data_IF_200489743365
#
_entry.id   IF_200489743365
#
_cell.length_a   1.000
_cell.length_b   1.000
_cell.length_c   1.000
_cell.angle_alpha   90.00
_cell.angle_beta   90.00
_cell.angle_gamma   90.00
#
_symmetry.space_group_name_H-M   'P 1'
#
loop_
_entity.id
_entity.type
_entity.pdbx_description
1 polymer ?
#
# COMPACT_ATOMS: atom_id res chain seq x y z
N UNK A 1 24.38 2.12 -12.01
CA UNK A 1 23.87 1.82 -11.04
C UNK A 1 23.92 2.65 -9.81
N UNK A 2 23.15 3.59 -9.57
CA UNK A 2 23.11 4.40 -8.32
C UNK A 2 22.24 4.27 -7.47
N UNK A 3 23.17 3.11 -6.74
CA UNK A 3 22.07 2.81 -5.18
C UNK A 3 22.01 4.09 -4.64
N UNK A 4 20.76 4.51 -4.43
CA UNK A 4 20.23 5.31 -3.34
C UNK A 4 20.34 5.36 -2.09
N UNK A 5 21.37 6.02 -1.31
CA UNK A 5 22.01 5.80 0.14
C UNK A 5 21.05 6.39 0.47
N UNK A 6 20.42 5.51 1.54
CA UNK A 6 19.31 5.30 2.37
C UNK A 6 19.86 5.83 3.45
N UNK A 7 20.17 7.11 4.20
CA UNK A 7 20.86 7.58 5.33
C UNK A 7 20.02 7.30 6.30
N UNK A 8 19.64 6.91 7.59
CA UNK A 8 19.13 6.92 9.00
C UNK A 8 18.98 8.26 9.57
N UNK A 9 20.01 8.99 9.30
CA UNK A 9 20.36 9.97 9.82
C UNK A 9 19.03 11.31 9.54
N UNK A 10 18.47 11.34 8.67
CA UNK A 10 17.67 12.23 8.08
C UNK A 10 16.49 11.90 9.13
N UNK A 11 16.07 10.47 9.70
CA UNK A 11 14.85 10.30 10.73
C UNK A 11 15.14 11.06 11.95
N UNK A 12 16.25 11.48 12.33
CA UNK A 12 16.54 11.90 13.55
C UNK A 12 16.76 13.63 13.97
N UNK A 13 16.28 14.27 13.08
CA UNK A 13 17.19 15.78 13.38
C UNK A 13 16.57 16.20 14.20
N UNK A 14 17.51 16.66 15.52
CA UNK A 14 16.87 17.46 16.85
C UNK A 14 16.03 18.40 16.62
N UNK A 15 15.47 18.48 17.34
CA UNK A 15 14.55 19.74 17.81
C UNK A 15 15.30 20.42 19.10
N UNK A 16 15.83 21.36 18.61
CA UNK A 16 15.85 22.60 19.02
C UNK A 16 16.01 23.81 18.45
N UNK A 17 15.36 24.70 18.31
CA UNK A 17 15.69 25.91 18.05
C UNK A 17 14.38 26.56 18.23
N UNK A 18 13.29 27.28 19.44
CA UNK A 18 12.49 28.31 19.32
C UNK A 18 12.55 29.82 18.38
N UNK A 19 11.96 29.56 17.71
CA UNK A 19 11.22 30.91 17.24
C UNK A 19 10.07 31.15 16.81
N UNK A 20 8.87 31.80 17.46
CA UNK A 20 7.58 31.88 17.18
C UNK A 20 7.15 32.84 16.19
N UNK A 21 6.70 32.47 15.12
CA UNK A 21 6.31 33.32 13.92
C UNK A 21 4.92 32.52 13.33
N UNK A 22 3.97 33.30 13.37
CA UNK A 22 2.71 33.31 12.86
C UNK A 22 2.57 32.90 11.35
N UNK A 23 2.64 31.39 11.28
CA UNK A 23 2.03 30.93 10.15
C UNK A 23 1.23 31.08 9.52
N UNK A 24 0.66 31.80 8.48
CA UNK A 24 -0.64 31.21 7.20
C UNK A 24 -0.39 29.68 6.73
N UNK A 25 -1.58 28.97 7.03
CA UNK A 25 -1.27 27.31 6.88
C UNK A 25 -1.46 27.55 5.94
N UNK A 26 -0.46 27.14 4.94
CA UNK A 26 -0.42 26.68 3.76
C UNK A 26 0.58 25.68 3.77
N UNK A 27 0.05 24.48 3.94
CA UNK A 27 1.37 23.44 3.86
C UNK A 27 1.68 22.68 2.55
N UNK A 28 2.60 24.05 2.05
CA UNK A 28 3.40 23.69 0.71
C UNK A 28 4.36 22.61 0.97
N UNK A 29 3.07 21.21 0.85
CA UNK A 29 4.38 19.93 0.61
C UNK A 29 4.62 19.90 -0.77
N UNK A 30 6.43 19.73 -0.45
CA UNK A 30 7.73 19.48 -1.65
C UNK A 30 7.10 18.30 -1.84
N UNK A 31 7.44 18.44 -3.13
CA UNK A 31 6.85 16.68 -3.92
C UNK A 31 8.68 16.24 -4.76
N UNK A 32 8.56 14.92 -5.06
CA UNK A 32 9.51 14.83 -6.09
C UNK A 32 9.21 13.45 -6.54
N UNK A 33 9.16 13.95 -8.16
CA UNK A 33 8.42 12.86 -9.12
C UNK A 33 10.22 11.68 -9.31
N UNK A 34 9.67 10.62 -9.00
CA UNK A 34 10.70 9.18 -8.96
C UNK A 34 10.39 8.11 -10.44
N UNK A 35 10.66 7.92 -10.93
CA UNK A 35 10.96 6.46 -11.74
C UNK A 35 11.58 5.10 -11.04
N UNK A 36 10.06 4.53 -11.13
CA UNK A 36 10.58 3.43 -10.47
C UNK A 36 10.50 2.09 -11.26
N UNK A 37 11.29 1.14 -11.51
CA UNK A 37 11.19 0.17 -12.62
C UNK A 37 10.36 -1.10 -11.64
N UNK A 38 9.24 -1.74 -12.06
CA UNK A 38 8.57 -2.75 -11.56
C UNK A 38 8.57 -3.40 -12.31
N UNK A 39 8.17 -5.06 -12.14
CA UNK A 39 8.35 -6.41 -13.03
C UNK A 39 7.56 -5.81 -14.56
N UNK A 40 8.18 -5.28 -16.16
CA UNK A 40 7.91 -5.35 -17.42
C UNK A 40 7.25 -4.11 -17.51
N UNK A 41 7.64 -3.09 -16.05
CA UNK A 41 7.22 -1.73 -16.85
C UNK A 41 7.79 -0.85 -15.77
N UNK A 42 7.72 0.89 -16.04
CA UNK A 42 8.24 1.90 -15.18
C UNK A 42 7.03 2.56 -14.82
N UNK A 43 6.84 2.93 -13.94
CA UNK A 43 5.94 3.80 -12.70
C UNK A 43 6.72 5.04 -12.49
N UNK A 44 5.88 6.64 -13.24
CA UNK A 44 6.43 7.84 -12.25
C UNK A 44 5.33 8.21 -10.84
N UNK A 45 6.19 8.18 -9.85
CA UNK A 45 5.49 8.78 -8.26
C UNK A 45 6.05 9.42 -8.17
N UNK A 46 5.31 10.20 -7.87
CA UNK A 46 5.09 11.42 -6.74
C UNK A 46 5.23 11.28 -5.31
N UNK A 47 6.32 11.54 -4.57
CA UNK A 47 6.65 11.04 -3.32
C UNK A 47 6.61 12.77 -2.58
N UNK A 48 6.07 12.60 -1.27
CA UNK A 48 6.28 13.71 -0.30
C UNK A 48 7.78 13.98 -0.02
N UNK A 49 8.74 15.18 -0.18
CA UNK A 49 10.08 15.17 0.66
C UNK A 49 9.68 14.79 1.79
N UNK A 50 8.72 15.10 2.32
CA UNK A 50 8.35 14.78 4.07
C UNK A 50 6.94 14.79 3.88
N UNK A 51 6.42 13.76 5.22
CA UNK A 51 5.27 13.72 5.93
C UNK A 51 5.02 12.56 6.98
N UNK A 52 4.18 13.26 7.96
CA UNK A 52 4.55 12.56 9.31
C UNK A 52 4.53 11.14 9.50
N UNK A 53 3.24 10.55 8.91
CA UNK A 53 2.53 9.60 8.82
C UNK A 53 3.70 8.74 7.89
N UNK A 54 4.44 8.76 7.35
CA UNK A 54 5.54 8.04 6.54
C UNK A 54 4.75 7.50 5.23
N UNK A 55 4.21 8.01 4.99
CA UNK A 55 3.62 7.96 3.53
C UNK A 55 4.28 8.77 2.53
N UNK A 56 5.53 9.32 2.75
CA UNK A 56 6.08 10.08 1.76
C UNK A 56 6.89 9.49 0.67
N UNK A 57 7.31 7.92 1.08
CA UNK A 57 8.39 7.31 0.01
C UNK A 57 7.95 5.81 -0.91
N UNK A 58 8.15 5.45 -1.36
CA UNK A 58 7.50 4.36 -2.39
C UNK A 58 8.74 3.36 -1.27
N UNK A 59 8.02 2.39 -0.68
CA UNK A 59 9.22 1.67 0.14
C UNK A 59 9.64 0.48 -0.27
N UNK A 60 10.84 0.11 -0.55
CA UNK A 60 11.79 -0.81 -1.00
C UNK A 60 10.98 -2.81 -1.03
N UNK A 61 10.15 -2.91 0.46
CA UNK A 61 9.75 -4.12 0.34
C UNK A 61 8.39 -4.54 -0.93
N UNK A 62 7.58 -2.94 -1.30
CA UNK A 62 6.46 -3.03 -2.26
C UNK A 62 7.18 -3.58 -3.29
N UNK A 63 8.58 -3.80 -3.66
CA UNK A 63 8.93 -4.16 -4.90
C UNK A 63 9.35 -5.81 -5.19
N UNK A 64 9.48 -6.29 -3.89
CA UNK A 64 9.77 -7.82 -3.69
C UNK A 64 8.53 -8.04 -3.53
N UNK A 65 7.32 -7.40 -3.08
CA UNK A 65 5.81 -8.30 -2.90
C UNK A 65 5.22 -7.58 -4.31
N UNK A 66 5.42 -6.94 -5.20
CA UNK A 66 5.09 -6.67 -6.45
C UNK A 66 5.64 -8.21 -7.33
N UNK A 67 6.75 -8.39 -7.36
CA UNK A 67 7.45 -9.45 -8.03
C UNK A 67 6.59 -10.56 -7.83
N UNK A 68 6.70 -11.29 -5.75
CA UNK A 68 6.34 -12.10 -5.18
C UNK A 68 4.71 -12.56 -6.09
N UNK A 69 3.96 -11.21 -6.33
CA UNK A 69 2.37 -11.26 -6.90
C UNK A 69 2.77 -11.20 -8.12
N UNK A 70 3.61 -11.27 -9.27
CA UNK A 70 3.79 -11.60 -10.29
C UNK A 70 3.88 -12.87 -10.29
N UNK A 71 4.47 -13.74 -9.58
CA UNK A 71 4.77 -15.14 -9.35
C UNK A 71 3.53 -16.27 -8.89
N UNK A 72 2.71 -15.30 -8.56
CA UNK A 72 1.49 -16.03 -7.51
C UNK A 72 0.22 -15.42 -8.30
N UNK A 73 0.38 -14.97 -9.31
CA UNK A 73 -0.67 -13.88 -9.93
C UNK A 73 -2.53 -15.06 -9.91
N UNK A 74 -2.43 -16.06 -10.25
CA UNK A 74 -2.97 -17.12 -9.78
C UNK A 74 -4.40 -16.76 -8.36
N UNK A 75 -3.42 -16.19 -7.32
CA UNK A 75 -4.06 -15.61 -6.53
C UNK A 75 -4.86 -14.35 -6.09
N UNK A 76 -4.31 -13.41 -6.97
CA UNK A 76 -4.64 -11.97 -7.40
C UNK A 76 -6.26 -11.99 -8.25
N UNK A 77 -6.00 -12.72 -9.14
CA UNK A 77 -6.52 -12.18 -10.16
C UNK A 77 -8.41 -12.66 -10.09
N UNK A 78 -9.33 -11.89 -10.56
CA UNK A 78 -10.59 -11.24 -10.00
C UNK A 78 -11.19 -11.24 -9.08
N UNK A 79 -10.08 -11.07 -8.07
CA UNK A 79 -10.11 -10.45 -6.51
C UNK A 79 -10.89 -9.33 -6.04
N UNK A 80 -11.67 -8.98 -5.50
CA UNK A 80 -11.80 -7.89 -4.97
C UNK A 80 -10.71 -7.57 -3.75
N UNK A 81 -10.04 -6.62 -4.12
CA UNK A 81 -8.69 -6.21 -2.80
C UNK A 81 -8.70 -4.97 -2.51
N UNK A 82 -8.65 -5.24 -1.30
CA UNK A 82 -8.00 -4.06 -0.47
C UNK A 82 -6.72 -3.71 0.27
N UNK A 83 -6.07 -2.71 -0.78
CA UNK A 83 -4.76 -2.40 0.25
C UNK A 83 -4.75 -1.97 1.14
N UNK A 84 -3.91 -2.39 2.43
CA UNK A 84 -3.91 -1.43 3.75
C UNK A 84 -2.16 -0.47 3.89
N UNK A 85 -2.68 0.45 3.95
CA UNK A 85 -1.22 1.19 4.51
C UNK A 85 -0.73 1.67 2.91
N UNK A 86 -1.41 1.85 1.95
CA UNK A 86 -0.94 2.28 0.36
C UNK A 86 -0.16 3.32 -0.16
N UNK A 87 0.20 3.78 0.74
CA UNK A 87 1.50 5.20 0.93
C UNK A 87 1.12 6.06 -0.39
N UNK A 88 1.81 6.24 -1.31
CA UNK A 88 2.34 6.37 -2.87
C UNK A 88 1.27 6.03 -4.00
N UNK A 89 0.60 4.70 -3.04
CA UNK A 89 -0.48 3.89 -4.01
C UNK A 89 -0.06 3.05 -5.30
N UNK A 90 1.69 2.95 -5.44
CA UNK A 90 2.13 2.23 -6.36
C UNK A 90 1.89 0.64 -6.49
N UNK A 91 1.98 0.65 -5.76
CA UNK A 91 1.43 -1.19 -5.73
C UNK A 91 0.55 -1.80 -6.65
N UNK A 92 -0.84 -0.60 -6.11
CA UNK A 92 -2.14 -0.53 -6.30
C UNK A 92 -2.29 -0.14 -7.64
N UNK A 93 -1.30 0.84 -8.22
CA UNK A 93 -1.68 1.18 -9.77
C UNK A 93 -0.33 0.30 -10.51
N UNK A 94 0.77 -0.19 -10.06
CA UNK A 94 1.33 -1.76 -10.79
C UNK A 94 0.09 -2.57 -11.10
N UNK A 95 -0.29 -3.53 -10.29
CA UNK A 95 -1.13 -4.07 -10.24
C UNK A 95 -2.52 -4.04 -10.88
N UNK A 96 -2.97 -2.86 -10.59
CA UNK A 96 -4.34 -2.76 -12.15
C UNK A 96 -3.29 -2.74 -13.24
N UNK A 97 -2.31 -1.79 -13.96
CA UNK A 97 -1.84 -1.28 -14.90
C UNK A 97 -1.29 -3.33 -15.55
N UNK A 98 -0.86 -3.84 -14.45
CA UNK A 98 -0.50 -5.40 -15.19
C UNK A 98 -1.70 -6.12 -15.48
N UNK A 99 -2.38 -6.23 -14.76
CA UNK A 99 -3.58 -7.62 -14.75
C UNK A 99 -5.32 -6.63 -14.59
N UNK A 100 -5.47 -5.55 -14.32
CA UNK A 100 -6.98 -5.27 -14.83
C UNK A 100 -7.74 -5.43 -12.96
N UNK A 101 -6.57 -5.71 -11.95
CA UNK A 101 -7.45 -5.78 -10.80
C UNK A 101 -8.51 -5.29 -9.85
N UNK A 102 -9.57 -5.64 -9.24
CA UNK A 102 -10.49 -4.20 -9.03
C UNK A 102 -9.54 -4.58 -7.48
N UNK A 103 -9.08 -3.31 -7.47
CA UNK A 103 -8.28 -3.12 -5.91
C UNK A 103 -8.43 -1.27 -5.49
N UNK A 104 -8.95 -1.50 -4.53
CA UNK A 104 -9.27 -0.41 -3.73
C UNK A 104 -7.89 0.38 -2.62
N UNK A 105 -7.50 1.24 -2.78
CA UNK A 105 -6.58 1.47 -1.64
C UNK A 105 -6.50 2.00 -0.31
N UNK A 106 -6.31 2.13 0.70
CA UNK A 106 -6.67 2.19 2.18
C UNK A 106 -5.39 3.11 2.53
N UNK A 107 -5.11 4.15 3.36
CA UNK A 107 -4.26 4.74 4.55
C UNK A 107 -5.10 5.78 5.40
N UNK A 108 -4.18 6.36 6.37
CA UNK A 108 -4.78 7.53 7.26
C UNK A 108 -6.08 8.26 6.54
N UNK A 109 -7.10 8.44 7.52
CA UNK A 109 -7.43 9.53 7.08
C UNK A 109 -6.83 11.04 6.68
N UNK A 110 -6.61 11.30 5.35
CA UNK A 110 -5.19 12.77 5.56
C UNK A 110 -5.92 12.59 4.03
N UNK A 111 -6.06 13.83 4.08
CA UNK A 111 -6.33 14.38 2.50
C UNK A 111 -5.05 14.22 1.53
N UNK A 112 -3.99 14.61 2.11
CA UNK A 112 -2.55 14.58 1.41
C UNK A 112 -2.10 13.47 0.58
N UNK A 113 -2.81 12.07 1.42
CA UNK A 113 -2.03 10.81 0.70
C UNK A 113 -3.22 10.39 -0.16
N UNK A 114 -4.61 10.84 0.03
CA UNK A 114 -6.05 10.98 -0.66
C UNK A 114 -5.43 11.64 -2.52
N UNK A 115 -5.12 12.27 -1.99
CA UNK A 115 -4.55 13.71 -3.50
C UNK A 115 -3.45 12.73 -4.24
N UNK A 116 -2.23 12.37 -2.96
CA UNK A 116 -1.44 11.96 -4.12
C UNK A 116 -1.44 10.58 -4.53
N UNK A 117 -2.28 9.67 -4.14
CA UNK A 117 -2.70 8.13 -4.72
C UNK A 117 -3.79 8.98 -6.50
N UNK A 118 -4.63 9.73 -6.31
CA UNK A 118 -5.10 10.15 -7.02
C UNK A 118 -4.34 10.47 -8.45
N UNK A 119 -3.25 11.88 -8.07
CA UNK A 119 -2.12 12.18 -8.39
C UNK A 119 -1.16 11.27 -9.46
N UNK A 120 -1.17 9.98 -8.54
CA UNK A 120 -0.06 9.38 -9.17
C UNK A 120 -0.97 8.35 -10.00
N UNK A 121 -2.30 8.15 -9.70
CA UNK A 121 -3.11 7.25 -10.69
C UNK A 121 -3.18 7.79 -12.01
N UNK A 122 -3.35 9.32 -12.02
CA UNK A 122 -3.48 9.83 -13.35
C UNK A 122 -2.53 10.39 -14.51
N UNK A 123 -1.34 10.51 -13.45
CA UNK A 123 -0.05 10.42 -13.90
C UNK A 123 0.48 9.19 -14.67
N UNK A 124 0.08 7.99 -14.61
CA UNK A 124 0.67 6.72 -14.75
C UNK A 124 -0.64 6.25 -15.89
N UNK A 125 -1.99 7.16 -16.17
CA UNK A 125 -2.63 7.25 -17.12
C UNK A 125 -3.82 6.12 -16.58
N UNK A 126 -4.21 6.29 -15.30
CA UNK A 126 -5.46 5.63 -15.01
C UNK A 126 -6.58 6.46 -14.65
N UNK A 127 -7.51 6.62 -15.28
CA UNK A 127 -8.75 7.48 -15.57
C UNK A 127 -9.81 6.52 -15.85
N UNK A 128 -11.27 6.26 -14.73
CA UNK A 128 -11.20 7.08 -13.59
C UNK A 128 -10.34 6.21 -12.48
N UNK A 129 -9.78 7.66 -11.33
CA UNK A 129 -8.43 6.70 -10.79
C UNK A 129 -9.04 5.76 -10.07
N UNK A 130 -7.93 4.99 -9.37
CA UNK A 130 -8.34 4.05 -8.52
C UNK A 130 -9.65 4.18 -6.74
N UNK A 131 -10.00 3.72 -6.62
CA UNK A 131 -11.43 3.89 -5.12
C UNK A 131 -9.74 4.16 -4.28
N UNK A 132 -9.93 4.99 -3.45
CA UNK A 132 -9.14 5.31 -1.77
C UNK A 132 -10.30 4.91 -0.94
N UNK A 133 -9.97 4.50 0.72
CA UNK A 133 -10.04 5.00 1.71
C UNK A 133 -9.36 5.27 2.50
N UNK A 134 -9.97 6.62 2.87
CA UNK A 134 -9.16 7.33 4.23
C UNK A 134 -9.62 6.18 5.38
N UNK A 135 -8.43 5.71 6.02
CA UNK A 135 -9.05 5.39 7.13
C UNK A 135 -7.68 4.81 7.83
N UNK A 136 -7.41 5.35 8.97
CA UNK A 136 -6.58 5.54 10.32
C UNK A 136 -6.93 4.10 10.62
N UNK A 137 -5.89 3.30 10.88
CA UNK A 137 -6.60 1.64 11.80
C UNK A 137 -6.89 1.89 13.06
N UNK A 138 -7.88 1.31 13.29
CA UNK A 138 -8.46 1.17 14.93
C UNK A 138 -10.03 2.32 14.67
N UNK A 139 -9.84 2.76 13.92
CA UNK A 139 -10.74 3.37 13.41
C UNK A 139 -12.45 2.83 13.25
N UNK A 140 -13.64 3.43 12.44
CA UNK A 140 -14.73 2.45 12.79
C UNK A 140 -14.37 2.93 10.92
N UNK A 141 -14.22 1.37 10.28
CA UNK A 141 -14.61 1.60 9.20
C UNK A 141 -15.81 2.22 8.18
N UNK A 142 -15.51 3.27 6.77
CA UNK A 142 -16.59 3.92 6.69
C UNK A 142 -17.46 2.85 5.83
N UNK A 143 -17.19 1.85 5.10
CA UNK A 143 -17.95 0.50 4.47
C UNK A 143 -18.45 0.18 5.66
N UNK A 144 -19.78 -0.40 5.96
CA UNK A 144 -20.11 -1.07 7.09
C UNK A 144 -20.33 -3.10 6.79
N UNK A 145 -20.45 -3.14 5.61
CA UNK A 145 -20.47 -4.23 5.10
C UNK A 145 -19.53 -4.54 3.83
N UNK A 146 -18.20 -4.38 4.11
CA UNK A 146 -17.61 -4.17 2.64
C UNK A 146 -17.38 -5.75 2.19
N UNK A 147 -16.90 -6.09 1.07
CA UNK A 147 -16.77 -7.43 -0.18
C UNK A 147 -15.68 -7.52 -0.36
N UNK A 148 -14.54 -6.97 -0.43
CA UNK A 148 -12.73 -7.26 -0.87
C UNK A 148 -13.23 -8.71 -0.05
N UNK A 149 -12.27 -9.58 -1.13
CA UNK A 149 -12.49 -10.94 -0.42
C UNK A 149 -10.96 -11.47 -0.29
N UNK A 150 -9.68 -10.55 -0.69
CA UNK A 150 -8.24 -10.37 -0.12
C UNK A 150 -8.12 -9.14 -0.10
N UNK A 151 -7.12 -9.07 1.30
CA UNK A 151 -6.17 -7.77 1.93
C UNK A 151 -5.16 -7.66 1.49
N UNK A 152 -3.86 -7.19 1.04
CA UNK A 152 -2.85 -6.76 0.91
C UNK A 152 -2.51 -5.66 1.80
N UNK A 153 -1.26 -5.69 1.92
CA UNK A 153 -0.38 -4.77 2.74
C UNK A 153 1.32 -4.75 2.51
N UNK A 154 1.89 -4.14 2.21
CA UNK A 154 3.43 -3.79 1.93
C UNK A 154 4.13 -3.09 2.62
N UNK A 155 4.89 -3.47 3.37
CA UNK A 155 5.53 -2.74 4.43
C UNK A 155 5.13 -1.79 5.57
N UNK A 156 4.10 -2.69 5.75
CA UNK A 156 3.54 -1.40 6.65
C UNK A 156 3.22 -1.07 7.94
N UNK A 157 4.29 -2.47 8.57
CA UNK A 157 4.92 -2.69 10.07
C UNK A 157 5.85 -1.72 10.83
N UNK A 158 5.55 -0.68 10.69
CA UNK A 158 7.19 0.70 11.05
C UNK A 158 6.63 0.87 12.69
N UNK A 159 5.28 1.02 13.17
CA UNK A 159 5.04 1.16 14.42
C UNK A 159 4.09 0.09 15.33
N UNK A 160 4.84 0.09 16.12
CA UNK A 160 4.54 -1.19 17.25
C UNK A 160 3.27 -0.72 17.82
N UNK A 161 3.27 0.81 18.62
CA UNK A 161 2.00 1.45 19.12
C UNK A 161 0.43 1.32 18.17
N UNK A 162 1.14 1.32 16.71
CA UNK A 162 0.00 0.58 16.40
C UNK A 162 -0.40 -0.91 15.42
N UNK A 163 0.08 -1.70 15.98
CA UNK A 163 -0.41 -2.95 16.19
C UNK A 163 -2.00 -3.32 16.54
N UNK A 164 -2.13 -3.03 17.43
CA UNK A 164 -3.25 -3.29 18.11
C UNK A 164 -4.67 -2.83 17.04
N UNK A 165 -4.04 -1.02 16.48
CA UNK A 165 -4.82 -0.85 15.26
C UNK A 165 -5.49 -1.48 14.17
N UNK A 166 -4.05 -2.14 13.95
CA UNK A 166 -4.10 -2.84 12.61
C UNK A 166 -4.71 -3.87 12.56
N UNK A 167 -4.68 -5.10 14.02
CA UNK A 167 -5.66 -5.83 14.28
C UNK A 167 -6.90 -5.46 14.28
N UNK A 168 -7.97 -4.31 14.76
CA UNK A 168 -9.00 -3.74 15.23
C UNK A 168 -9.54 -3.64 13.70
N UNK A 169 -8.55 -3.26 12.91
CA UNK A 169 -9.13 -3.05 11.22
C UNK A 169 -8.67 -4.55 10.57
N UNK A 170 -8.19 -5.12 10.38
CA UNK A 170 -7.94 -6.32 9.79
C UNK A 170 -9.18 -7.47 10.63
N UNK A 171 -9.24 -7.60 11.80
CA UNK A 171 -10.58 -8.40 12.63
C UNK A 171 -11.95 -8.10 11.77
N UNK A 172 -12.13 -6.48 11.51
CA UNK A 172 -13.49 -6.13 11.04
C UNK A 172 -13.44 -6.55 9.60
N UNK A 173 -12.15 -6.42 8.87
CA UNK A 173 -12.57 -6.84 7.32
C UNK A 173 -12.52 -8.25 7.26
N UNK A 174 -11.66 -9.09 7.92
CA UNK A 174 -11.70 -10.20 7.76
C UNK A 174 -13.01 -10.84 8.33
N UNK A 175 -14.01 -10.61 9.61
CA UNK A 175 -15.26 -11.10 9.81
C UNK A 175 -16.36 -10.54 8.70
N UNK A 176 -16.37 -9.55 7.95
CA UNK A 176 -16.94 -9.42 6.74
C UNK A 176 -16.59 -10.22 5.55
N UNK A 177 -15.50 -11.00 5.38
CA UNK A 177 -15.48 -11.75 4.21
C UNK A 177 -16.68 -12.52 3.57
N UNK A 178 -16.95 -12.51 2.55
CA UNK A 178 -18.04 -13.22 1.96
C UNK A 178 -17.07 -14.36 0.88
N UNK A 179 -16.93 -15.58 1.40
CA UNK A 179 -16.64 -16.73 0.53
C UNK A 179 -17.38 -16.33 -0.98
N UNK A 180 -16.29 -16.42 -1.89
CA UNK A 180 -16.44 -16.64 -3.29
C UNK A 180 -17.58 -17.83 -3.54
N UNK A 181 -19.02 -17.64 -3.77
CA UNK A 181 -19.88 -19.03 -4.05
C UNK A 181 -19.63 -19.40 -5.31
N UNK A 182 -18.64 -20.32 -5.63
CA UNK A 182 -18.17 -21.53 -7.10
C UNK A 182 -17.04 -21.36 -7.26
N UNK A 183 -15.90 -21.29 -6.59
CA UNK A 183 -14.76 -21.51 -6.73
C UNK A 183 -14.06 -22.46 -5.91
N UNK A 184 -13.85 -23.81 -6.17
CA UNK A 184 -13.14 -24.98 -5.33
C UNK A 184 -12.17 -24.04 -5.06
N UNK A 185 -11.56 -24.07 -3.98
CA UNK A 185 -10.76 -23.98 -2.74
C UNK A 185 -8.76 -24.54 -4.17
N UNK A 186 -8.49 -23.86 -4.20
CA UNK A 186 -6.96 -23.70 -5.23
C UNK A 186 -6.23 -25.30 -4.18
N UNK A 187 -6.17 -26.35 -5.09
CA UNK A 187 -5.30 -27.51 -5.29
C UNK A 187 -4.08 -27.30 -4.11
N UNK A 188 -4.96 -28.28 -2.97
CA UNK A 188 -3.86 -28.06 -1.88
C UNK A 188 -2.40 -29.37 -2.81
N UNK A 189 -1.73 -28.24 -2.27
CA UNK A 189 -0.29 -28.77 -2.88
C UNK A 189 0.04 -29.76 -2.05
N UNK A 190 -0.61 -31.71 -2.76
CA UNK A 190 0.07 -32.32 -1.54
C UNK A 190 1.73 -32.83 -1.75
N UNK A 191 2.01 -32.37 -0.65
CA UNK A 191 3.76 -32.27 -0.70
C UNK A 191 3.70 -34.31 -0.30
N UNK A 192 4.18 -34.87 -1.43
CA UNK A 192 4.66 -35.71 -2.19
C UNK A 192 5.58 -36.63 -1.06
N UNK A 193 5.18 -36.99 0.11
CA UNK A 193 6.44 -37.60 1.33
C UNK A 193 7.86 -38.25 0.08
N UNK A 194 8.91 -37.83 -0.23
CA UNK A 194 10.04 -38.27 -0.05
C UNK A 194 10.03 -39.36 1.08
N UNK A 195 9.42 -40.54 1.32
CA UNK A 195 10.04 -41.65 2.07
C UNK A 195 11.08 -42.12 1.39
N UNK A 196 12.58 -42.36 2.50
CA UNK A 196 13.48 -43.34 2.24
C UNK A 196 13.88 -43.89 0.99
N UNK A 197 15.15 -43.57 0.77
CA UNK A 197 16.03 -44.56 0.36
C UNK A 197 17.86 -44.09 0.32
N UNK A 198 18.07 -44.95 1.86
CA UNK A 198 19.27 -45.45 2.02
C UNK A 198 19.99 -44.48 3.07
#
# INVERSE_FOLDING_TARGET
MDTALFSPASLFADADSSDEEKENSDSSHSFVERKHQFPDMELVIREFSFHELNANLLWPGTFAFAEWLVQHRSWVEGRRIIELGSGTGALAIFLYKSYKLDITTSDYDDPDIEENICHNCQFNGITPVLPHIKHSWGDVFPIQCPDWDLIIASDILLYVKQYPNLIKTLSFLLKSYKPRTGEAAPHSTQSNGLSNLL
#
